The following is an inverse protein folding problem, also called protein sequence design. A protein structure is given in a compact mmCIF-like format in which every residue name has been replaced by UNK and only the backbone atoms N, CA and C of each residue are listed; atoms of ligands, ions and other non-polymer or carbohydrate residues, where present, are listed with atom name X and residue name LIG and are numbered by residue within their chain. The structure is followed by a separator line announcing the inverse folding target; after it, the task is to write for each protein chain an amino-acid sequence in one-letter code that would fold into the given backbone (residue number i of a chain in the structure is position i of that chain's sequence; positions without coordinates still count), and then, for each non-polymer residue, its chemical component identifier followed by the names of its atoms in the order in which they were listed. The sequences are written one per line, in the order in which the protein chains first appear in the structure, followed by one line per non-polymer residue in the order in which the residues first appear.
data_IF_057271560163
#
_entry.id   IF_057271560163
#
_cell.length_a   1.000
_cell.length_b   1.000
_cell.length_c   1.000
_cell.angle_alpha   90.00
_cell.angle_beta   90.00
_cell.angle_gamma   90.00
#
_symmetry.space_group_name_H-M   'P 1'
#
loop_
_entity.id
_entity.type
_entity.pdbx_description
1 polymer ?
#
# COMPACT_ATOMS: atom_id res chain seq x y z
N UNK A 1 4.24 -3.43 7.92
CA UNK A 1 4.53 -2.61 8.92
C UNK A 1 3.59 -1.20 8.64
N UNK A 2 2.84 -0.88 9.47
CA UNK A 2 1.77 0.99 9.21
C UNK A 2 3.05 1.74 9.84
N UNK A 3 4.04 2.49 8.81
CA UNK A 3 5.16 3.42 9.01
C UNK A 3 4.08 4.74 9.71
N UNK A 4 2.87 4.89 9.70
CA UNK A 4 2.20 5.67 9.93
C UNK A 4 1.65 6.09 11.18
N UNK A 5 1.74 4.97 11.72
CA UNK A 5 1.66 4.88 13.21
C UNK A 5 0.29 4.21 13.39
N UNK A 6 -0.64 4.26 12.59
CA UNK A 6 -2.10 3.70 12.72
C UNK A 6 -2.99 5.01 12.14
N UNK A 7 -1.96 6.34 12.08
CA UNK A 7 -2.67 7.77 11.53
C UNK A 7 -3.14 7.13 10.59
N UNK A 8 -2.85 6.70 9.50
CA UNK A 8 -3.59 6.04 7.70
C UNK A 8 -3.69 4.56 7.84
N UNK A 9 -4.93 4.68 7.68
CA UNK A 9 -5.46 3.04 7.80
C UNK A 9 -4.62 2.70 6.24
N UNK A 10 -3.75 1.66 6.52
CA UNK A 10 -3.46 1.33 4.92
C UNK A 10 -3.64 -0.03 4.60
N UNK A 11 -4.11 -1.14 5.67
CA UNK A 11 -4.24 -2.49 6.01
C UNK A 11 -5.94 -2.41 6.79
N UNK A 12 -6.76 -2.97 6.04
CA UNK A 12 -8.29 -3.56 6.41
C UNK A 12 -8.69 -4.99 7.06
N UNK A 13 -9.30 -5.08 7.25
CA UNK A 13 -9.55 -6.88 7.75
C UNK A 13 -11.14 -6.20 6.88
N UNK A 14 -11.72 -7.37 6.50
CA UNK A 14 -13.59 -7.33 6.49
C UNK A 14 -14.01 -8.02 7.66
N UNK A 15 -14.74 -6.96 8.45
CA UNK A 15 -15.45 -7.50 9.14
C UNK A 15 -16.45 -7.80 8.76
N UNK A 16 -17.84 -8.92 9.32
CA UNK A 16 -18.99 -9.02 8.69
C UNK A 16 -19.98 -8.57 8.79
N UNK A 17 -19.81 -7.12 8.96
CA UNK A 17 -20.81 -5.83 9.19
C UNK A 17 -20.16 -4.94 8.00
N UNK A 18 -19.55 -5.00 6.64
CA UNK A 18 -18.80 -4.28 5.63
C UNK A 18 -18.00 -2.83 6.65
N UNK A 19 -17.69 -3.47 8.08
CA UNK A 19 -17.26 -2.00 8.20
C UNK A 19 -15.71 -2.77 7.69
N UNK A 20 -14.52 -1.97 7.17
CA UNK A 20 -13.19 -2.15 7.25
C UNK A 20 -12.77 -1.97 8.55
N UNK A 21 -12.03 -3.12 9.59
CA UNK A 21 -11.49 -2.38 10.92
C UNK A 21 -10.19 -2.33 10.31
N UNK A 22 -9.04 -0.83 10.69
CA UNK A 22 -7.46 -1.54 10.82
C UNK A 22 -7.08 -2.58 11.17
N UNK A 23 -6.22 -3.05 10.07
CA UNK A 23 -5.74 -4.00 11.15
C UNK A 23 -4.45 -4.10 11.88
N UNK A 24 -4.27 -4.26 13.39
CA UNK A 24 -3.13 -4.33 14.01
C UNK A 24 -2.00 -4.93 13.54
N UNK A 25 -1.19 -4.88 12.67
CA UNK A 25 -0.37 -5.63 12.32
C UNK A 25 1.21 -5.48 13.61
N UNK A 26 1.23 -6.82 14.30
CA UNK A 26 2.87 -6.49 15.07
C UNK A 26 3.45 -5.69 13.91
N UNK A 27 4.40 -4.75 14.44
CA UNK A 27 5.56 -3.47 13.76
C UNK A 27 6.88 -5.10 14.06
N UNK A 28 7.38 -4.85 13.01
CA UNK A 28 8.38 -5.72 12.60
C UNK A 28 9.34 -5.35 13.66
N UNK A 29 10.10 -6.33 14.48
CA UNK A 29 11.21 -5.40 15.94
C UNK A 29 12.07 -4.98 15.17
N UNK A 30 12.54 -4.77 13.67
CA UNK A 30 13.59 -4.02 13.11
C UNK A 30 13.39 -3.83 11.85
N UNK A 31 13.98 -2.76 11.11
CA UNK A 31 13.53 -2.26 9.86
C UNK A 31 14.31 -3.13 8.78
N UNK A 32 15.54 -3.53 9.03
CA UNK A 32 16.46 -4.84 8.99
C UNK A 32 15.81 -6.12 8.29
N UNK A 33 14.91 -6.85 9.51
CA UNK A 33 13.99 -7.66 9.44
C UNK A 33 12.97 -8.23 8.52
N UNK A 34 12.26 -6.75 8.80
CA UNK A 34 11.15 -6.22 7.43
C UNK A 34 11.76 -6.33 5.84
N UNK A 35 12.78 -5.58 5.58
CA UNK A 35 13.77 -5.62 4.32
C UNK A 35 14.29 -7.30 3.98
N UNK A 36 14.55 -8.24 4.85
CA UNK A 36 14.99 -9.12 4.58
C UNK A 36 14.51 -10.33 4.24
N UNK A 37 13.05 -9.76 4.92
CA UNK A 37 12.18 -10.79 4.62
C UNK A 37 11.26 -10.52 3.45
N UNK A 38 10.82 -9.21 3.00
CA UNK A 38 10.46 -8.69 1.20
C UNK A 38 11.27 -8.85 0.48
N UNK A 39 12.50 -8.81 0.44
CA UNK A 39 14.12 -9.40 -0.67
C UNK A 39 13.62 -10.79 -0.66
N UNK A 40 13.56 -11.72 0.26
CA UNK A 40 13.30 -13.29 0.46
C UNK A 40 12.25 -13.98 -0.40
N UNK A 41 11.03 -12.99 0.00
CA UNK A 41 9.71 -13.39 -1.25
C UNK A 41 10.07 -13.14 -2.09
N UNK A 42 10.77 -12.05 -2.67
CA UNK A 42 10.89 -11.67 -4.10
C UNK A 42 11.61 -12.62 -5.11
N UNK A 43 13.14 -13.04 -4.08
CA UNK A 43 14.05 -14.09 -4.56
C UNK A 43 13.62 -15.66 -4.95
N UNK A 44 12.28 -15.94 -3.60
CA UNK A 44 11.53 -16.76 -3.97
C UNK A 44 10.62 -17.12 -5.07
N UNK A 45 10.35 -15.94 -5.58
CA UNK A 45 9.67 -16.15 -6.87
C UNK A 45 7.96 -15.26 -6.47
N UNK A 46 8.18 -14.36 -5.33
CA UNK A 46 6.74 -13.76 -4.70
C UNK A 46 6.30 -13.28 -6.43
N UNK A 47 5.03 -13.10 -7.01
CA UNK A 47 3.97 -11.79 -7.50
C UNK A 47 4.23 -10.82 -7.56
N UNK A 48 4.92 -9.74 -7.64
CA UNK A 48 4.94 -8.37 -7.42
C UNK A 48 4.02 -7.70 -8.09
N UNK A 49 3.47 -8.49 -9.04
CA UNK A 49 2.37 -8.07 -9.79
C UNK A 49 1.14 -8.22 -9.30
N UNK A 50 0.38 -8.86 -8.69
CA UNK A 50 -0.28 -9.72 -8.15
C UNK A 50 -1.65 -8.80 -8.14
N UNK A 51 -3.05 -9.18 -8.28
CA UNK A 51 -3.82 -8.42 -7.85
C UNK A 51 -4.34 -9.45 -7.06
N UNK A 52 -4.71 -9.12 -5.56
CA UNK A 52 -5.45 -9.88 -4.50
C UNK A 52 -6.81 -9.88 -4.77
N UNK A 53 -7.78 -11.03 -4.66
CA UNK A 53 -9.09 -11.31 -4.59
C UNK A 53 -9.18 -11.27 -3.18
N UNK A 54 -10.67 -10.67 -3.38
CA UNK A 54 -11.82 -10.71 -1.77
C UNK A 54 -12.13 -12.03 -1.82
N UNK A 55 -12.48 -12.24 -0.48
CA UNK A 55 -13.25 -13.41 0.02
C UNK A 55 -14.59 -14.34 -1.01
N UNK A 56 -14.74 -13.28 -1.49
CA UNK A 56 -16.16 -13.16 -3.01
C UNK A 56 -15.55 -13.31 -4.02
N UNK A 57 -14.32 -13.54 -4.50
CA UNK A 57 -13.29 -13.89 -5.67
C UNK A 57 -13.42 -12.63 -6.75
N UNK A 58 -13.65 -11.16 -5.99
CA UNK A 58 -13.53 -10.06 -7.04
C UNK A 58 -12.24 -9.54 -6.79
N UNK A 59 -11.22 -8.85 -7.40
CA UNK A 59 -10.30 -8.44 -7.75
C UNK A 59 -10.03 -6.86 -6.93
N UNK A 60 -8.90 -7.24 -5.99
CA UNK A 60 -8.71 -5.99 -5.25
C UNK A 60 -7.14 -5.30 -5.47
N UNK A 61 -7.44 -4.74 -6.72
CA UNK A 61 -6.10 -4.07 -7.23
C UNK A 61 -5.17 -2.66 -5.89
N UNK A 62 -6.08 -2.45 -5.56
CA UNK A 62 -5.86 -1.58 -4.31
C UNK A 62 -4.79 -2.41 -2.96
N UNK A 63 -4.85 -3.49 -2.94
CA UNK A 63 -4.46 -4.68 -2.13
C UNK A 63 -3.14 -5.25 -2.89
N UNK A 64 -2.70 -4.68 -4.29
CA UNK A 64 -1.87 -4.90 -4.90
C UNK A 64 -0.37 -4.42 -4.29
N UNK A 65 0.83 -5.50 -4.01
CA UNK A 65 1.94 -4.75 -3.79
C UNK A 65 2.66 -3.54 -3.50
N UNK A 66 2.11 -2.59 -4.75
CA UNK A 66 2.82 -1.49 -4.85
C UNK A 66 1.70 -0.37 -4.21
N UNK A 67 0.69 -0.77 -4.66
CA UNK A 67 -0.56 -0.14 -3.40
C UNK A 67 -0.27 0.17 -2.31
N UNK A 68 -0.17 -1.20 -1.54
CA UNK A 68 -0.22 -1.50 -0.40
C UNK A 68 1.22 -0.40 0.42
N UNK A 69 2.57 -0.75 -0.46
CA UNK A 69 3.22 -0.34 -0.35
C UNK A 69 3.41 1.49 -0.11
N UNK A 70 2.67 2.20 -0.88
CA UNK A 70 2.46 3.85 -1.46
C UNK A 70 1.37 4.08 0.41
N UNK A 71 -0.06 3.15 0.11
CA UNK A 71 -0.68 3.34 1.40
C UNK A 71 -0.13 3.27 2.45
N UNK A 72 0.67 2.62 2.85
CA UNK A 72 1.66 2.33 4.46
C UNK A 72 2.35 3.33 4.32
N UNK A 73 3.01 4.22 3.56
CA UNK A 73 3.87 4.82 3.73
C UNK A 73 5.45 4.27 4.06
N UNK A 74 5.18 3.55 3.26
CA UNK A 74 6.49 2.23 3.00
C UNK A 74 7.37 2.47 2.07
N UNK A 75 8.19 3.56 2.14
CA UNK A 75 9.28 4.12 1.08
C UNK A 75 10.12 2.53 0.65
N UNK A 76 10.58 1.64 1.80
CA UNK A 76 11.62 0.93 1.76
C UNK A 76 10.97 0.07 0.86
N UNK A 77 9.68 -1.01 0.99
CA UNK A 77 8.94 -1.96 -0.13
C UNK A 77 9.00 -0.98 -1.70
N UNK A 78 8.74 0.39 -1.38
CA UNK A 78 8.27 0.79 -2.37
C UNK A 78 9.85 0.30 -3.47
N UNK A 79 10.95 1.51 -2.77
CA UNK A 79 12.18 1.04 -3.50
C UNK A 79 12.30 0.14 -4.04
N UNK A 80 12.10 -1.50 -3.14
CA UNK A 80 12.28 -2.41 -3.44
C UNK A 80 11.80 -3.09 -4.56
N UNK A 81 10.26 -2.91 -4.66
CA UNK A 81 9.33 -2.97 -5.75
C UNK A 81 9.72 -2.38 -6.88
N UNK A 82 10.10 -1.76 -6.81
CA UNK A 82 10.68 -0.52 -8.05
C UNK A 82 11.75 -0.55 -8.66
N UNK A 83 12.69 -1.64 -7.71
CA UNK A 83 14.20 -2.21 -8.19
C UNK A 83 14.03 -3.61 -9.38
N UNK A 84 12.69 -4.31 -9.04
CA UNK A 84 12.95 -5.46 -10.07
C UNK A 84 12.84 -5.40 -11.38
N UNK A 85 13.02 -6.40 -12.15
CA UNK A 85 12.51 -6.07 -13.69
C UNK A 85 11.05 -6.56 -13.99
N UNK A 86 10.17 -6.45 -14.90
CA UNK A 86 9.02 -6.98 -15.54
C UNK A 86 8.04 -6.17 -14.70
N UNK A 87 8.29 -5.47 -13.79
CA UNK A 87 6.89 -4.35 -12.80
C UNK A 87 5.95 -3.84 -14.05
N UNK A 88 4.92 -4.17 -13.76
CA UNK A 88 3.39 -3.83 -14.92
C UNK A 88 2.61 -2.95 -13.78
N UNK A 89 2.88 -1.51 -14.23
CA UNK A 89 2.54 -0.51 -13.24
C UNK A 89 1.40 0.63 -14.01
N UNK A 90 1.34 0.03 -15.57
CA UNK A 90 0.01 0.31 -16.55
C UNK A 90 -1.08 0.17 -15.86
N UNK A 91 -2.13 1.07 -16.03
CA UNK A 91 -3.48 0.59 -15.35
C UNK A 91 -3.50 0.51 -13.59
N UNK A 92 -2.50 0.45 -12.87
CA UNK A 92 -2.63 0.75 -11.84
C UNK A 92 -3.22 1.92 -11.29
N UNK A 93 -4.05 2.71 -10.77
CA UNK A 93 -4.36 3.73 -10.22
C UNK A 93 -3.78 3.75 -8.19
N UNK A 94 -2.38 3.89 -8.25
CA UNK A 94 -1.82 4.30 -7.49
C UNK A 94 -1.87 5.54 -5.86
N UNK A 95 -2.37 6.37 -6.88
CA UNK A 95 -3.17 7.62 -6.41
C UNK A 95 -4.08 7.89 -6.48
N UNK A 96 -5.25 8.89 -5.66
CA UNK A 96 -6.18 9.34 -6.03
C UNK A 96 -5.84 10.69 -5.79
N UNK A 97 -5.73 11.70 -7.10
CA UNK A 97 -5.88 13.22 -6.98
C UNK A 97 -6.38 13.73 -5.78
N UNK A 98 -5.62 14.53 -4.78
CA UNK A 98 -6.89 15.33 -3.82
C UNK A 98 -8.16 16.23 -4.57
N UNK A 99 -9.06 16.07 -4.39
CA UNK A 99 -9.68 17.42 -4.55
C UNK A 99 -9.32 18.55 -4.17
N UNK A 100 -9.42 19.61 -5.20
CA UNK A 100 -9.45 21.13 -5.00
C UNK A 100 -10.13 21.16 -4.34
N UNK A 101 -9.83 21.77 -2.68
CA UNK A 101 -10.82 22.49 -1.77
C UNK A 101 -11.09 23.95 -1.98
N UNK A 102 -11.80 24.88 -2.21
CA UNK A 102 -11.93 26.08 -2.33
C UNK A 102 -11.03 27.27 -1.55
N UNK A 103 -10.39 26.12 -0.29
CA UNK A 103 -9.08 26.39 0.43
C UNK A 103 -7.90 26.38 -0.60
N UNK A 104 -7.90 26.14 -1.19
CA UNK A 104 -6.37 25.46 -2.03
C UNK A 104 -6.25 26.54 -3.09
N UNK A 105 -7.68 27.20 -3.55
CA UNK A 105 -7.16 28.61 -4.25
C UNK A 105 -6.01 29.33 -3.90
N UNK A 106 -5.30 29.95 -4.65
CA UNK A 106 -4.25 31.01 -4.41
C UNK A 106 -5.07 32.12 -3.39
N UNK A 107 -4.90 32.96 -2.18
CA UNK A 107 -5.30 33.70 -1.81
C UNK A 107 -5.00 35.14 -2.37
N UNK A 108 -5.41 36.19 -2.92
CA UNK A 108 -5.07 37.14 -3.32
C UNK A 108 -4.45 37.46 -2.96
N UNK A 109 -3.14 38.48 -3.08
CA UNK A 109 -2.19 39.12 -2.23
C UNK A 109 -3.15 40.39 -2.63
N UNK A 110 -3.22 41.36 -1.38
CA UNK A 110 -3.60 42.71 -0.86
C UNK A 110 -2.42 43.36 -0.63
#
# INVERSE_FOLDING_TARGET
DNLTEYRISSISAADGDDRRVPVALPLWRTRGLQEGVMRSLIEEGADINAIPTHEDGRDCPAAAPICVAIRACNEKAFRLLMAQEGRQLGGRKVMRVPWTLDTDRPTEDH
#
